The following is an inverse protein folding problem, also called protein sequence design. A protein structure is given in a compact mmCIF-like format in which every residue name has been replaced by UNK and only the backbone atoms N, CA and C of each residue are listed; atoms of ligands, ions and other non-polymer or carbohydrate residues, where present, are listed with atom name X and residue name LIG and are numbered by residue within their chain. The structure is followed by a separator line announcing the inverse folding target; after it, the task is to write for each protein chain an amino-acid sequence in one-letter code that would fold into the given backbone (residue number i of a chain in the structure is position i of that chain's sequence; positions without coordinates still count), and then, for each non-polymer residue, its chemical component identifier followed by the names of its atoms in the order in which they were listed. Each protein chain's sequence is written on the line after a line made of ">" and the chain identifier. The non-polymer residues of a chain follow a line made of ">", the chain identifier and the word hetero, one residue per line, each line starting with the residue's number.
data_IF_631282722259
#
_entry.id   IF_631282722259
#
_cell.length_a   1.000
_cell.length_b   1.000
_cell.length_c   1.000
_cell.angle_alpha   90.00
_cell.angle_beta   90.00
_cell.angle_gamma   90.00
#
_symmetry.space_group_name_H-M   'P 1'
#
loop_
_entity.id
_entity.type
_entity.pdbx_description
1 polymer ?
#
# COMPACT_ATOMS: atom_id res chain seq x y z
N UNK A 1 24.37 3.30 -6.56
CA UNK A 1 23.44 3.21 -5.57
C UNK A 1 21.94 3.39 -5.93
N UNK A 2 21.27 2.69 -5.08
CA UNK A 2 19.48 2.18 -5.99
C UNK A 2 18.74 3.41 -5.94
N UNK A 3 18.71 3.90 -7.16
CA UNK A 3 17.92 5.20 -7.63
C UNK A 3 16.24 4.63 -7.81
N UNK A 4 15.48 3.98 -8.24
CA UNK A 4 14.51 3.96 -8.03
C UNK A 4 13.48 3.34 -6.78
N UNK A 5 14.55 2.78 -5.85
CA UNK A 5 14.22 1.95 -4.23
C UNK A 5 14.23 3.17 -3.48
N UNK A 6 15.10 3.97 -3.47
CA UNK A 6 15.06 5.10 -2.87
C UNK A 6 13.93 6.21 -3.03
N UNK A 7 13.59 6.09 -4.03
CA UNK A 7 11.90 6.87 -4.86
C UNK A 7 10.72 6.59 -4.15
N UNK A 8 11.00 4.82 -3.74
CA UNK A 8 9.35 4.19 -3.37
C UNK A 8 9.32 4.59 -2.05
N UNK A 9 10.88 4.63 -1.54
CA UNK A 9 10.89 4.62 0.08
C UNK A 9 10.36 6.01 0.78
N UNK A 10 11.06 6.81 -0.08
CA UNK A 10 10.75 8.23 0.36
C UNK A 10 9.10 8.49 -0.22
N UNK A 11 8.37 7.95 -1.26
CA UNK A 11 7.17 8.19 -0.69
C UNK A 11 6.54 7.64 0.22
N UNK A 12 6.51 6.24 0.52
CA UNK A 12 6.16 5.21 1.61
C UNK A 12 6.49 5.79 2.80
N UNK A 13 8.02 6.59 3.41
CA UNK A 13 7.83 7.38 4.56
C UNK A 13 6.85 8.59 4.54
N UNK A 14 6.68 9.36 3.16
CA UNK A 14 5.75 10.51 3.53
C UNK A 14 4.46 10.14 3.45
N UNK A 15 3.96 9.23 2.88
CA UNK A 15 2.54 8.34 2.90
C UNK A 15 2.46 7.71 5.15
N UNK A 16 3.73 7.31 5.38
CA UNK A 16 3.63 6.98 6.93
C UNK A 16 3.28 8.12 7.76
N UNK A 17 4.07 8.87 7.62
CA UNK A 17 4.14 10.13 8.09
C UNK A 17 2.39 10.80 8.02
N UNK A 18 2.33 11.01 7.22
CA UNK A 18 0.91 12.03 6.36
C UNK A 18 -0.27 11.25 7.02
N UNK A 19 -0.35 9.88 7.02
CA UNK A 19 -1.52 8.62 7.67
C UNK A 19 -1.35 9.13 9.01
N UNK A 20 0.02 9.13 9.72
CA UNK A 20 -0.11 9.02 11.19
C UNK A 20 -0.65 10.89 11.63
N UNK A 21 -0.46 12.06 10.88
CA UNK A 21 -0.84 13.25 11.01
C UNK A 21 -1.78 13.37 11.00
N UNK A 22 -2.71 12.34 10.10
CA UNK A 22 -3.81 12.80 10.33
C UNK A 22 -4.61 12.25 10.97
N UNK A 23 -4.10 10.78 11.51
CA UNK A 23 -4.48 10.14 12.23
C UNK A 23 -5.07 9.77 13.83
N UNK A 24 -3.39 10.38 14.57
CA UNK A 24 -3.31 10.39 15.74
C UNK A 24 -3.51 11.73 16.52
N UNK A 25 -3.45 12.93 15.79
CA UNK A 25 -3.78 14.19 16.26
C UNK A 25 -5.58 13.72 16.77
N UNK A 26 -6.28 13.86 15.82
CA UNK A 26 -7.61 13.05 16.44
C UNK A 26 -7.94 12.11 17.15
N UNK A 27 -7.72 11.04 17.29
CA UNK A 27 -7.70 10.03 17.87
C UNK A 27 -7.30 10.74 19.24
N UNK A 28 -6.22 11.32 19.53
CA UNK A 28 -5.45 12.31 20.96
C UNK A 28 -6.74 12.69 21.14
N UNK A 29 -7.08 13.88 20.45
CA UNK A 29 -8.46 15.23 21.34
C UNK A 29 -9.70 14.03 21.46
N UNK A 30 -9.91 13.08 21.02
CA UNK A 30 -10.75 12.71 21.15
C UNK A 30 -11.45 11.85 22.29
N UNK A 31 -9.66 11.40 22.73
CA UNK A 31 -9.70 10.50 23.84
C UNK A 31 -9.63 11.43 24.74
N UNK A 32 -9.37 12.80 24.69
CA UNK A 32 -9.59 13.62 25.85
C UNK A 32 -10.86 13.97 26.17
N UNK A 33 -11.49 14.17 25.11
CA UNK A 33 -13.13 15.46 25.28
C UNK A 33 -14.16 14.55 25.63
N UNK A 34 -15.05 14.88 26.51
CA UNK A 34 -15.56 14.56 27.34
C UNK A 34 -17.16 14.37 26.16
N UNK A 35 -17.27 15.34 24.90
CA UNK A 35 -18.20 15.45 24.06
C UNK A 35 -17.93 15.34 22.79
N UNK A 36 -17.82 13.74 22.32
CA UNK A 36 -17.49 13.04 21.47
C UNK A 36 -18.34 13.19 20.12
N UNK A 37 -17.89 14.45 19.47
CA UNK A 37 -18.63 15.09 18.33
C UNK A 37 -17.59 15.16 17.23
N UNK A 38 -17.63 14.63 15.96
CA UNK A 38 -16.63 14.83 14.91
C UNK A 38 -18.02 15.72 13.93
N UNK A 39 -17.66 16.72 13.69
CA UNK A 39 -18.13 17.95 12.48
C UNK A 39 -18.19 16.95 11.61
N UNK A 40 -19.18 16.70 10.38
CA UNK A 40 -19.06 15.61 9.20
C UNK A 40 -18.20 16.09 8.25
N UNK A 41 -17.91 17.00 7.87
CA UNK A 41 -16.71 17.57 7.03
C UNK A 41 -15.76 17.37 7.62
N UNK A 42 -15.38 16.84 8.60
CA UNK A 42 -14.36 16.39 9.59
C UNK A 42 -13.96 15.09 9.72
N UNK A 43 -15.14 14.20 9.21
CA UNK A 43 -15.11 12.94 9.60
C UNK A 43 -15.01 12.47 7.89
N UNK A 44 -15.48 13.13 6.89
CA UNK A 44 -15.28 12.95 5.07
C UNK A 44 -13.95 13.07 5.19
N UNK A 45 -13.36 14.21 6.07
CA UNK A 45 -11.93 14.64 5.11
C UNK A 45 -10.27 13.36 6.01
N UNK A 46 -10.88 13.33 6.99
CA UNK A 46 -9.96 12.07 7.39
C UNK A 46 -10.52 10.70 6.47
N UNK A 47 -11.54 10.34 6.24
CA UNK A 47 -11.78 9.32 5.54
C UNK A 47 -10.91 9.28 4.18
N UNK A 48 -11.26 10.36 3.94
CA UNK A 48 -10.46 11.00 2.25
C UNK A 48 -8.97 10.16 2.05
N UNK A 49 -8.52 10.74 3.50
CA UNK A 49 -7.09 11.27 3.60
C UNK A 49 -6.64 9.64 4.27
N UNK A 50 -7.36 9.18 4.83
CA UNK A 50 -6.87 7.59 5.66
C UNK A 50 -7.35 7.17 3.98
N UNK A 51 -8.45 6.64 3.50
CA UNK A 51 -8.08 5.94 1.87
C UNK A 51 -7.39 5.78 1.09
N UNK A 52 -6.88 7.28 0.81
CA UNK A 52 -5.69 7.11 -0.27
C UNK A 52 -4.42 7.15 0.38
N UNK A 53 -3.84 7.21 1.63
CA UNK A 53 -2.70 7.24 2.08
C UNK A 53 -2.99 5.30 2.15
N UNK A 54 -3.79 4.67 2.85
CA UNK A 54 -3.71 3.12 2.97
C UNK A 54 -3.36 2.37 1.49
N UNK A 55 -4.48 2.99 0.79
CA UNK A 55 -4.27 2.71 -0.82
C UNK A 55 -2.69 2.66 -1.12
N UNK A 56 -2.39 3.68 -1.31
CA UNK A 56 -0.78 4.30 -1.35
C UNK A 56 0.05 3.57 -0.75
N UNK A 57 -0.04 3.25 0.33
CA UNK A 57 1.25 2.30 1.08
C UNK A 57 1.09 1.02 0.09
N UNK A 58 0.14 0.49 0.45
CA UNK A 58 -0.38 -1.14 -0.15
C UNK A 58 0.42 -1.18 -1.28
N UNK A 59 -0.20 0.26 -2.01
CA UNK A 59 0.13 -0.24 -3.83
C UNK A 59 1.75 -0.39 -3.60
N UNK A 60 2.38 0.95 -2.84
CA UNK A 60 3.84 1.08 -3.22
C UNK A 60 4.84 -0.17 -2.34
N UNK A 61 3.98 -0.83 -1.50
CA UNK A 61 4.99 -2.18 -1.05
C UNK A 61 4.94 -2.79 -1.92
N UNK A 62 3.50 -3.20 -3.05
CA UNK A 62 3.75 -4.42 -3.71
C UNK A 62 4.49 -3.97 -5.30
N UNK A 63 4.57 -2.69 -5.64
CA UNK A 63 5.44 -2.01 -6.36
C UNK A 63 6.90 -2.44 -5.56
N UNK A 64 7.31 -2.14 -4.61
CA UNK A 64 8.55 -2.85 -3.96
C UNK A 64 9.38 -4.02 -3.67
N UNK A 65 8.04 -4.87 -3.83
CA UNK A 65 7.98 -6.11 -3.85
C UNK A 65 8.44 -6.57 -5.03
N UNK A 66 8.17 -6.27 -6.06
CA UNK A 66 8.18 -6.85 -7.62
C UNK A 66 10.18 -5.64 -8.10
N UNK A 67 10.14 -5.07 -7.57
CA UNK A 67 11.38 -4.36 -7.39
C UNK A 67 12.15 -5.36 -6.81
N UNK A 68 12.31 -6.13 -6.14
CA UNK A 68 12.90 -6.54 -5.43
C UNK A 68 12.80 -7.86 -6.16
N UNK A 69 12.27 -8.38 -7.06
CA UNK A 69 11.37 -9.78 -7.32
C UNK A 69 12.41 -9.72 -8.49
N UNK A 70 12.95 -8.58 -9.63
CA UNK A 70 13.09 -8.44 -10.52
C UNK A 70 14.87 -8.27 -10.69
N UNK A 71 15.71 -7.71 -9.11
CA UNK A 71 16.51 -7.55 -8.91
C UNK A 71 17.09 -8.77 -8.96
N UNK A 72 16.47 -9.60 -8.29
CA UNK A 72 17.45 -10.71 -7.67
C UNK A 72 17.51 -11.96 -8.49
N UNK A 73 15.93 -11.94 -9.14
CA UNK A 73 15.38 -13.14 -10.00
C UNK A 73 15.86 -13.02 -11.42
N UNK A 74 16.46 -10.93 -11.78
CA UNK A 74 16.34 -11.11 -13.49
C UNK A 74 17.61 -10.15 -13.43
N UNK A 75 18.76 -10.14 -12.53
CA UNK A 75 19.61 -9.16 -12.87
C UNK A 75 19.66 -8.11 -14.00
N UNK A 76 20.28 -9.17 -14.85
CA UNK A 76 20.78 -8.77 -16.09
C UNK A 76 19.33 -7.55 -16.94
N UNK A 77 18.36 -8.24 -16.92
CA UNK A 77 17.19 -7.32 -17.23
C UNK A 77 16.62 -6.23 -16.25
N UNK A 78 17.46 -6.04 -14.93
CA UNK A 78 16.75 -4.84 -14.01
C UNK A 78 16.69 -3.75 -15.05
N UNK A 79 17.75 -3.22 -15.52
CA UNK A 79 17.90 -2.03 -15.99
C UNK A 79 16.92 -1.61 -17.10
N UNK A 80 16.53 -2.33 -17.65
CA UNK A 80 15.49 -2.43 -18.69
C UNK A 80 13.89 -2.49 -18.31
N UNK A 81 14.04 -3.54 -17.59
CA UNK A 81 12.49 -3.56 -16.45
C UNK A 81 12.35 -2.52 -15.62
N UNK A 82 13.14 -2.66 -14.73
CA UNK A 82 12.46 -1.45 -13.99
C UNK A 82 13.27 0.19 -14.18
N UNK A 83 13.35 0.89 -15.02
CA UNK A 83 13.60 2.18 -15.07
C UNK A 83 13.33 3.15 -14.99
N UNK A 84 14.21 4.02 -14.17
CA UNK A 84 13.82 5.34 -13.07
C UNK A 84 12.41 6.00 -14.04
N UNK A 85 11.82 6.10 -15.50
CA UNK A 85 11.26 6.45 -15.67
C UNK A 85 9.58 5.81 -15.53
N UNK A 86 9.70 4.15 -15.63
CA UNK A 86 8.55 3.81 -15.30
C UNK A 86 8.22 3.37 -13.91
N UNK A 87 9.12 3.12 -12.73
CA UNK A 87 9.69 3.70 -11.34
C UNK A 87 8.69 5.25 -10.89
N UNK A 88 8.57 6.13 -11.60
CA UNK A 88 7.89 7.56 -11.44
C UNK A 88 6.52 7.18 -11.56
N UNK A 89 6.45 6.40 -13.39
CA UNK A 89 5.02 6.14 -13.85
C UNK A 89 4.57 5.16 -12.92
N UNK A 90 4.77 4.38 -12.13
CA UNK A 90 3.91 3.39 -11.15
C UNK A 90 3.89 4.01 -9.50
N UNK A 91 4.68 5.13 -9.31
CA UNK A 91 4.20 5.83 -8.14
C UNK A 91 2.99 6.73 -8.92
N UNK A 92 3.09 7.44 -9.79
CA UNK A 92 2.01 8.00 -10.14
C UNK A 92 0.49 7.49 -10.66
N UNK A 93 0.88 6.04 -10.90
CA UNK A 93 -0.64 5.39 -10.97
C UNK A 93 -1.05 5.00 -9.52
N UNK A 94 0.36 4.43 -8.94
CA UNK A 94 -0.29 4.26 -7.28
C UNK A 94 -1.17 5.61 -7.06
N UNK A 95 -0.52 6.53 -6.74
CA UNK A 95 -1.36 8.22 -7.00
C UNK A 95 -2.53 8.08 -7.23
N UNK A 96 -3.15 7.81 -8.69
CA UNK A 96 -4.29 8.11 -9.29
C UNK A 96 -5.11 6.89 -8.65
N UNK A 97 -5.19 6.12 -8.63
CA UNK A 97 -5.76 5.03 -7.96
C UNK A 97 -6.13 5.47 -6.73
N UNK A 98 -5.27 5.52 -5.86
CA UNK A 98 -5.85 6.27 -4.78
C UNK A 98 -6.35 7.07 -4.55
N UNK A 99 -6.36 8.03 -5.21
CA UNK A 99 -7.24 9.37 -5.16
C UNK A 99 -8.31 8.79 -6.18
N UNK A 100 -8.56 8.38 -7.15
CA UNK A 100 -10.00 7.55 -7.49
C UNK A 100 -10.58 6.89 -6.55
N UNK A 101 -10.31 5.91 -6.11
CA UNK A 101 -10.71 4.98 -4.80
C UNK A 101 -10.97 6.04 -3.99
N UNK A 102 -10.43 6.77 -2.97
CA UNK A 102 -11.15 8.03 -1.81
C UNK A 102 -12.09 8.70 -2.92
N UNK A 103 -12.23 9.58 -4.04
CA UNK A 103 -13.27 10.19 -4.46
C UNK A 103 -14.27 8.96 -4.99
N UNK A 104 -14.03 7.96 -4.93
CA UNK A 104 -15.29 7.13 -5.21
C UNK A 104 -16.07 6.98 -3.65
N UNK A 105 -15.38 6.80 -3.22
CA UNK A 105 -15.71 6.29 -1.42
C UNK A 105 -16.40 7.79 -1.00
N UNK A 106 -15.90 9.09 -0.99
CA UNK A 106 -16.45 10.05 -0.81
C UNK A 106 -18.04 9.93 -1.29
N UNK A 107 -17.77 10.08 -2.78
CA UNK A 107 -18.94 10.32 -3.63
C UNK A 107 -20.19 9.46 -3.30
N UNK A 108 -19.96 7.64 -3.08
CA UNK A 108 -20.64 6.98 -2.77
C UNK A 108 -21.26 7.69 -1.32
N UNK A 109 -20.61 8.38 -0.35
CA UNK A 109 -20.88 8.75 0.93
C UNK A 109 -21.74 9.86 0.55
N UNK A 110 -21.28 10.69 -0.54
CA UNK A 110 -22.00 12.33 -0.60
C UNK A 110 -23.67 11.80 -1.07
N UNK A 111 -23.89 10.63 -1.69
CA UNK A 111 -25.25 10.29 -2.06
C UNK A 111 -26.14 9.50 -1.49
N UNK A 112 -25.75 9.48 -0.45
CA UNK A 112 -26.58 9.04 1.02
C UNK A 112 -27.31 10.08 2.19
N UNK A 113 -28.77 9.39 1.72
CA UNK A 113 -29.54 10.58 3.01
C UNK A 113 -29.52 10.22 4.13
N UNK A 114 -28.87 11.09 5.11
CA UNK A 114 -29.11 10.69 6.40
C UNK A 114 -30.60 11.31 6.95
N UNK A 115 -31.06 10.30 7.78
CA UNK A 115 -32.38 10.18 8.51
C UNK A 115 -32.61 11.40 9.85
N UNK A 116 -31.25 11.57 10.21
CA UNK A 116 -31.08 12.26 11.46
C UNK A 116 -29.99 13.24 11.81
N UNK A 117 -30.60 14.61 12.07
CA UNK A 117 -29.60 15.48 11.77
C UNK A 117 -28.27 15.86 12.07
N UNK A 118 -26.79 15.07 11.15
CA UNK A 118 -25.83 15.74 11.28
C UNK A 118 -24.84 15.26 12.45
N UNK A 119 -25.06 15.06 13.42
CA UNK A 119 -24.53 14.25 14.50
C UNK A 119 -24.51 12.56 14.38
N UNK A 120 -23.30 12.49 14.27
CA UNK A 120 -22.55 11.01 14.67
C UNK A 120 -22.16 11.30 15.42
N UNK A 121 -22.21 9.96 16.53
CA UNK A 121 -22.21 9.88 18.08
C UNK A 121 -20.73 8.72 18.21
N UNK A 122 -20.14 8.84 17.06
CA UNK A 122 -19.03 7.54 17.11
C UNK A 122 -17.46 8.80 16.88
N UNK A 123 -16.45 7.80 17.75
CA UNK A 123 -15.09 8.94 17.98
C UNK A 123 -14.63 8.13 16.16
N UNK A 124 -15.01 7.35 15.45
CA UNK A 124 -14.48 7.05 14.59
C UNK A 124 -15.40 7.08 13.09
N UNK A 125 -14.46 8.11 11.74
CA UNK A 125 -15.41 8.00 10.87
C UNK A 125 -16.01 6.32 9.99
N UNK A 126 -17.06 5.75 10.81
CA UNK A 126 -16.61 4.26 10.04
C UNK A 126 -17.60 4.16 8.87
N UNK A 127 -17.40 4.44 7.82
CA UNK A 127 -18.06 4.18 6.45
C UNK A 127 -19.15 2.87 6.53
N UNK A 128 -19.16 2.08 7.05
CA UNK A 128 -19.99 0.68 6.99
C UNK A 128 -21.28 0.98 8.07
N UNK A 129 -21.05 1.50 9.25
CA UNK A 129 -21.94 2.39 9.89
C UNK A 129 -22.61 3.59 9.65
N UNK A 130 -21.92 4.27 8.68
CA UNK A 130 -22.65 5.67 8.25
C UNK A 130 -23.68 5.14 7.03
N UNK A 131 -23.27 4.08 6.51
CA UNK A 131 -24.05 3.35 5.55
C UNK A 131 -25.58 2.82 6.25
N UNK A 132 -24.97 1.95 7.35
CA UNK A 132 -26.61 1.46 7.91
C UNK A 132 -27.15 2.83 8.69
N UNK A 133 -27.05 3.87 9.11
CA UNK A 133 -27.77 5.03 9.81
C UNK A 133 -28.43 5.63 8.47
N UNK A 134 -28.10 5.57 6.94
CA UNK A 134 -29.44 6.17 6.32
C UNK A 134 -30.79 5.64 5.84
N UNK A 135 -31.65 6.92 5.43
CA UNK A 135 -32.37 6.17 5.26
C UNK A 135 -33.36 5.86 3.74
N UNK A 136 -32.15 5.63 3.07
CA UNK A 136 -32.51 4.87 1.91
C UNK A 136 -32.07 3.32 1.81
N UNK A 137 -31.51 2.59 0.72
CA UNK A 137 -31.55 1.39 0.75
C UNK A 137 -30.01 1.56 0.48
N UNK A 138 -29.40 1.15 1.20
CA UNK A 138 -27.84 1.87 0.93
C UNK A 138 -26.96 0.13 0.43
N UNK A 139 -27.61 -0.78 0.00
CA UNK A 139 -26.94 -2.06 0.08
C UNK A 139 -26.00 -2.48 -1.11
N UNK A 140 -26.20 -1.43 -2.18
CA UNK A 140 -25.38 -1.54 -3.40
C UNK A 140 -24.09 -0.64 -2.81
N UNK A 141 -24.30 0.14 -2.24
CA UNK A 141 -22.78 1.33 -2.14
C UNK A 141 -21.93 0.83 -1.00
N UNK A 142 -22.81 -0.72 0.20
CA UNK A 142 -22.02 -1.16 0.48
C UNK A 142 -21.17 -2.53 0.20
N UNK A 143 -21.71 -2.83 -0.80
CA UNK A 143 -21.32 -4.18 -1.79
C UNK A 143 -20.27 -3.44 -2.47
N UNK A 144 -20.56 -2.49 -2.68
CA UNK A 144 -19.40 -1.63 -4.11
C UNK A 144 -18.35 -1.25 -3.20
N UNK A 145 -17.80 -0.29 -1.99
CA UNK A 145 -17.01 -0.09 -0.78
C UNK A 145 -16.39 -1.43 -0.38
N UNK A 146 -17.48 -2.22 -0.07
CA UNK A 146 -16.47 -4.13 0.30
C UNK A 146 -15.66 -4.30 -0.93
N UNK A 147 -16.35 -4.44 -1.80
CA UNK A 147 -15.47 -5.33 -3.35
C UNK A 147 -14.01 -4.52 -3.71
N UNK A 148 -14.50 -2.72 -3.34
CA UNK A 148 -13.19 -2.20 -3.88
C UNK A 148 -12.12 -2.71 -2.74
N UNK A 149 -12.24 -2.25 -1.52
CA UNK A 149 -11.53 -2.50 -0.49
C UNK A 149 -10.82 -3.68 -0.30
N UNK A 150 -11.61 -5.03 -0.86
CA UNK A 150 -11.46 -6.19 -0.30
C UNK A 150 -9.98 -6.01 -2.04
N UNK A 151 -10.39 -5.64 -3.37
CA UNK A 151 -9.93 -5.69 -4.50
C UNK A 151 -8.39 -5.28 -4.24
N UNK A 152 -8.48 -3.94 -3.69
CA UNK A 152 -7.14 -3.35 -3.37
C UNK A 152 -6.47 -3.86 -2.16
N UNK A 153 -6.85 -4.48 -1.74
CA UNK A 153 -6.09 -5.42 -0.22
C UNK A 153 -5.30 -6.68 -1.30
N UNK A 154 -6.27 -7.40 -1.51
CA UNK A 154 -5.82 -8.95 -2.56
C UNK A 154 -5.11 -8.67 -3.62
N UNK A 155 -5.07 -7.74 -4.47
CA UNK A 155 -4.10 -7.49 -5.50
C UNK A 155 -2.62 -7.18 -4.86
N UNK A 156 -2.66 -6.05 -3.91
CA UNK A 156 -1.24 -5.87 -3.84
C UNK A 156 -0.55 -7.07 -2.79
N UNK A 157 -1.75 -7.52 -1.45
CA UNK A 157 -0.97 -8.73 -0.83
C UNK A 157 -0.45 -10.09 -1.77
N UNK A 158 -1.26 -10.23 -3.14
CA UNK A 158 -0.89 -11.50 -4.03
C UNK A 158 0.21 -11.04 -4.75
N UNK A 159 0.72 -10.12 -5.03
CA UNK A 159 1.74 -9.48 -5.44
C UNK A 159 2.87 -9.60 -4.77
N UNK A 160 3.05 -9.39 -3.41
CA UNK A 160 3.84 -9.27 -2.06
C UNK A 160 4.07 -10.79 -2.01
N UNK A 161 3.16 -11.94 -2.05
CA UNK A 161 3.67 -13.22 -1.32
C UNK A 161 4.33 -13.69 -2.46
N UNK A 162 3.25 -13.46 -4.10
CA UNK A 162 3.93 -14.12 -5.07
C UNK A 162 5.82 -13.72 -5.55
N UNK A 163 5.89 -12.34 -5.23
CA UNK A 163 7.49 -11.94 -5.69
C UNK A 163 7.74 -12.54 -4.40
N UNK A 164 8.08 -12.59 -3.29
CA UNK A 164 8.69 -12.90 -2.00
C UNK A 164 8.67 -14.44 -2.08
N UNK A 165 7.71 -15.36 -2.63
CA UNK A 165 7.56 -16.58 -2.69
C UNK A 165 8.32 -17.44 -3.82
N UNK A 166 8.38 -16.18 -4.81
CA UNK A 166 9.49 -16.55 -6.03
C UNK A 166 11.08 -16.16 -5.63
N UNK A 167 11.47 -15.58 -4.85
CA UNK A 167 12.52 -14.93 -4.39
C UNK A 167 13.18 -15.96 -3.34
N UNK A 168 12.52 -16.36 -2.13
CA UNK A 168 12.50 -17.82 -1.45
C UNK A 168 12.98 -19.17 -2.30
N UNK A 169 12.01 -19.27 -3.48
CA UNK A 169 11.75 -20.31 -3.80
C UNK A 169 13.70 -20.55 -4.95
N UNK A 170 13.55 -19.23 -5.34
CA UNK A 170 15.18 -19.12 -6.40
C UNK A 170 16.73 -19.09 -5.39
N UNK A 171 16.10 -18.54 -4.02
CA UNK A 171 17.63 -18.97 -3.06
C UNK A 171 17.42 -20.56 -2.74
N UNK A 172 16.40 -20.94 -2.34
CA UNK A 172 16.21 -22.50 -1.84
C UNK A 172 16.64 -23.49 -3.00
N UNK A 173 16.70 -22.77 -4.42
CA UNK A 173 17.04 -23.94 -5.80
C UNK A 173 18.70 -23.92 -6.28
N UNK A 174 19.08 -22.72 -5.14
CA UNK A 174 20.81 -22.44 -5.51
C UNK A 174 21.70 -24.23 -4.02
N UNK A 175 22.10 -24.83 -4.78
CA UNK A 175 22.29 -26.50 -3.73
C UNK A 175 23.70 -25.73 -3.38
N UNK A 176 23.39 -25.99 -2.07
CA UNK A 176 24.78 -25.03 -1.11
C UNK A 176 25.78 -25.90 -0.80
N UNK A 177 25.49 -27.65 -1.38
CA UNK A 177 26.73 -28.56 -0.93
C UNK A 177 27.52 -28.95 -1.91
N UNK A 178 27.60 -29.00 -3.29
CA UNK A 178 28.48 -29.73 -4.02
C UNK A 178 28.89 -28.15 -5.09
N UNK A 179 28.72 -27.26 -5.25
CA UNK A 179 28.75 -25.83 -5.80
C UNK A 179 29.99 -25.07 -5.27
N UNK A 180 29.92 -25.10 -3.98
CA UNK A 180 31.15 -24.02 -3.32
C UNK A 180 32.25 -25.00 -3.33
N UNK A 181 32.31 -25.94 -3.25
CA UNK A 181 34.01 -26.55 -2.99
C UNK A 181 34.13 -26.53 -4.83
N UNK A 182 33.92 -26.15 -6.47
CA UNK A 182 33.92 -26.16 -7.75
C UNK A 182 34.11 -24.70 -7.65
N UNK A 183 32.90 -23.99 -7.28
CA UNK A 183 33.44 -22.29 -6.98
C UNK A 183 34.39 -21.43 -6.79
N UNK A 184 35.26 -22.39 -6.01
CA UNK A 184 36.35 -21.72 -5.46
C UNK A 184 37.77 -22.28 -6.43
N UNK A 185 37.72 -22.97 -7.61
CA UNK A 185 38.38 -23.56 -8.31
C UNK A 185 38.33 -22.96 -9.98
N UNK A 186 37.25 -22.24 -10.42
CA UNK A 186 36.81 -21.38 -12.02
C UNK A 186 36.59 -20.21 -11.91
N UNK A 187 36.51 -19.18 -11.76
CA UNK A 187 36.31 -17.56 -12.33
C UNK A 187 34.82 -17.77 -12.83
N UNK A 188 34.01 -17.47 -12.02
CA UNK A 188 32.89 -16.71 -12.64
C UNK A 188 32.36 -15.60 -11.59
N UNK A 189 32.52 -13.99 -12.10
CA UNK A 189 31.93 -13.33 -11.08
C UNK A 189 30.24 -13.03 -10.70
N UNK A 190 29.56 -13.85 -11.58
CA UNK A 190 28.06 -13.00 -11.38
C UNK A 190 27.66 -14.18 -10.51
N UNK A 191 28.30 -14.75 -9.76
CA UNK A 191 27.56 -15.98 -8.39
C UNK A 191 27.89 -14.61 -7.20
N UNK A 192 28.76 -14.42 -7.14
CA UNK A 192 29.42 -13.43 -6.15
C UNK A 192 28.56 -12.35 -5.66
N UNK A 193 28.19 -11.46 -6.91
CA UNK A 193 26.83 -10.39 -6.73
C UNK A 193 26.16 -10.87 -5.87
N UNK A 194 25.29 -12.09 -6.38
CA UNK A 194 24.05 -12.23 -5.32
C UNK A 194 24.55 -12.05 -3.81
N UNK A 195 25.69 -13.03 -3.71
CA UNK A 195 26.18 -13.06 -2.22
C UNK A 195 26.71 -12.05 -1.29
N UNK A 196 27.19 -10.91 -2.46
CA UNK A 196 27.86 -9.76 -1.77
C UNK A 196 26.32 -8.50 -1.26
N UNK A 197 25.81 -8.55 -1.80
CA UNK A 197 24.39 -7.79 -2.11
C UNK A 197 23.32 -8.37 -1.14
N UNK A 198 23.77 -9.34 -0.43
CA UNK A 198 22.94 -10.11 1.13
C UNK A 198 23.83 -9.56 1.92
N UNK A 199 24.92 -9.54 1.79
CA UNK A 199 25.82 -8.53 3.18
C UNK A 199 25.58 -7.30 3.29
N UNK A 200 24.57 -6.71 2.56
CA UNK A 200 24.12 -4.87 2.60
C UNK A 200 22.94 -5.02 3.25
N UNK A 201 22.53 -6.13 3.69
CA UNK A 201 20.62 -5.88 4.11
C UNK A 201 21.16 -6.15 5.26
#
# INVERSE_FOLDING_TARGET
>A
LHQPMFLLLSHLAFTDVSFSSVTVPKMLRDMHSKDKFIPYAGCILQMYFFIVFGCLDSLLLAVMAYDRYVAICHPLHYTTVMREGLCVLLVAGSWLVSCGSALLHTLLLAQVSFCAGNIIPHFFCDLPLLLKLSCSNTSVNELVIFTVVAVLAIIPLSGILVSYGRIGASVLRVPSTTGLRKALSHVAPTSLWCLSSMEQL
#
